data_IF_497141729031
#
_entry.id   IF_497141729031
#
_cell.length_a   1.000
_cell.length_b   1.000
_cell.length_c   1.000
_cell.angle_alpha   90.00
_cell.angle_beta   90.00
_cell.angle_gamma   90.00
#
_symmetry.space_group_name_H-M   'P 1'
#
loop_
_entity.id
_entity.type
_entity.pdbx_description
1 polymer ?
#
# COMPACT_ATOMS: atom_id res chain seq x y z
N UNK A 1 42.86 5.42 10.18
CA UNK A 1 42.96 4.42 11.20
C UNK A 1 41.92 2.99 10.12
N UNK A 2 40.85 3.78 10.01
CA UNK A 2 39.55 3.14 9.69
C UNK A 2 39.56 2.69 8.11
N UNK A 3 40.63 3.39 7.20
CA UNK A 3 40.76 2.87 5.95
C UNK A 3 41.38 1.31 5.69
N UNK A 4 42.66 1.64 6.67
CA UNK A 4 43.73 0.67 6.61
C UNK A 4 43.14 -0.95 7.32
N UNK A 5 41.87 -0.76 7.69
CA UNK A 5 40.99 -2.03 8.66
C UNK A 5 40.47 -1.85 7.76
N UNK A 6 39.60 -1.74 6.79
CA UNK A 6 38.72 -1.78 5.56
C UNK A 6 39.30 -2.42 4.47
N UNK A 7 41.20 -2.44 4.50
CA UNK A 7 41.66 -2.49 2.70
C UNK A 7 42.59 -4.10 3.61
N UNK A 8 42.84 -3.84 4.69
CA UNK A 8 42.66 -5.36 5.44
C UNK A 8 41.84 -6.34 5.42
N UNK A 9 40.20 -6.20 6.00
CA UNK A 9 39.13 -6.99 6.01
C UNK A 9 38.35 -7.17 4.59
N UNK A 10 38.08 -6.12 4.12
CA UNK A 10 37.71 -6.14 2.36
C UNK A 10 38.65 -6.69 1.00
N UNK A 11 39.51 -6.32 1.29
CA UNK A 11 41.06 -6.08 0.22
C UNK A 11 40.62 -4.42 -0.43
N UNK A 12 42.12 -4.43 -1.28
CA UNK A 12 41.84 -3.05 -2.39
C UNK A 12 40.49 -2.71 -3.21
N UNK A 13 39.99 -3.71 -3.64
CA UNK A 13 38.72 -3.60 -4.45
C UNK A 13 37.28 -2.90 -3.69
N UNK A 14 37.78 -2.55 -2.56
CA UNK A 14 36.58 -1.77 -1.94
C UNK A 14 36.51 -0.07 -2.13
N UNK A 15 37.88 0.03 -2.79
CA UNK A 15 38.12 1.72 -3.17
C UNK A 15 37.30 1.64 -3.89
N UNK A 16 37.46 0.74 -5.41
CA UNK A 16 37.41 0.73 -6.37
C UNK A 16 35.59 0.56 -6.58
N UNK A 17 34.81 -0.11 -6.06
CA UNK A 17 33.54 -0.10 -5.83
C UNK A 17 33.13 1.81 -5.07
N UNK A 18 33.50 2.11 -4.06
CA UNK A 18 32.88 3.08 -3.55
C UNK A 18 33.45 4.65 -4.72
N UNK A 19 34.57 4.34 -5.13
CA UNK A 19 34.92 5.38 -6.34
C UNK A 19 33.73 5.05 -7.70
N UNK A 20 33.68 3.99 -7.47
CA UNK A 20 32.40 3.68 -8.71
C UNK A 20 31.25 4.32 -8.12
N UNK A 21 30.78 4.04 -6.95
CA UNK A 21 29.51 4.34 -7.02
C UNK A 21 29.29 5.42 -6.69
N UNK A 22 30.36 6.60 -5.96
CA UNK A 22 30.10 7.71 -6.15
C UNK A 22 30.05 8.71 -7.34
N UNK A 23 30.74 7.91 -7.86
CA UNK A 23 30.93 8.89 -9.09
C UNK A 23 29.29 8.41 -10.31
N UNK A 24 28.67 7.54 -10.32
CA UNK A 24 27.87 6.96 -10.37
C UNK A 24 26.25 7.02 -9.53
N UNK A 25 26.87 7.69 -8.35
CA UNK A 25 25.75 8.04 -7.29
C UNK A 25 24.19 8.13 -7.96
N UNK A 26 24.50 9.90 -8.38
CA UNK A 26 23.37 10.05 -9.35
C UNK A 26 22.29 9.27 -10.34
N UNK A 27 23.41 8.18 -11.26
CA UNK A 27 22.76 7.89 -12.25
C UNK A 27 22.18 6.48 -11.57
N UNK A 28 22.13 6.02 -10.19
CA UNK A 28 21.59 5.36 -9.24
C UNK A 28 20.35 5.98 -8.40
N UNK A 29 20.69 6.84 -7.66
CA UNK A 29 19.77 6.96 -6.74
C UNK A 29 18.46 7.73 -7.66
N UNK A 30 19.31 9.20 -8.66
CA UNK A 30 18.00 9.43 -9.47
C UNK A 30 17.16 8.88 -9.84
N UNK A 31 17.07 7.63 -10.27
CA UNK A 31 15.91 6.67 -10.91
C UNK A 31 15.33 5.78 -9.91
N UNK A 32 15.98 5.48 -8.41
CA UNK A 32 15.35 5.35 -7.55
C UNK A 32 14.29 5.88 -6.82
N UNK A 33 15.00 6.61 -6.86
CA UNK A 33 13.90 7.91 -5.83
C UNK A 33 12.55 8.27 -7.11
N UNK A 34 13.08 8.36 -8.35
CA UNK A 34 11.38 8.33 -9.35
C UNK A 34 10.85 7.52 -9.02
N UNK A 35 11.26 6.30 -9.22
CA UNK A 35 10.64 5.02 -9.02
C UNK A 35 9.86 4.94 -7.53
N UNK A 36 10.46 5.25 -6.75
CA UNK A 36 10.01 5.33 -5.06
C UNK A 36 8.39 6.45 -5.28
N UNK A 37 9.11 7.67 -5.79
CA UNK A 37 7.89 8.40 -6.07
C UNK A 37 6.68 7.88 -6.63
N UNK A 38 6.65 7.59 -7.95
CA UNK A 38 5.58 6.73 -8.40
C UNK A 38 5.07 6.02 -7.59
N UNK A 39 5.97 4.63 -6.69
CA UNK A 39 5.14 3.73 -6.20
C UNK A 39 4.16 4.35 -4.91
N UNK A 40 4.68 5.58 -4.45
CA UNK A 40 4.20 6.64 -3.14
C UNK A 40 2.83 7.03 -3.56
N UNK A 41 3.10 7.80 -4.81
CA UNK A 41 1.96 8.15 -6.19
C UNK A 41 0.34 7.10 -6.21
N UNK A 42 1.13 6.13 -6.66
CA UNK A 42 0.44 4.99 -7.18
C UNK A 42 -0.36 4.50 -5.89
N UNK A 43 0.33 4.26 -4.62
CA UNK A 43 -0.23 4.03 -3.38
C UNK A 43 -0.91 5.06 -2.72
N UNK A 44 -0.90 5.98 -2.65
CA UNK A 44 -2.23 7.18 -2.02
C UNK A 44 -3.57 7.43 -2.58
N UNK A 45 -3.60 6.64 -3.78
CA UNK A 45 -5.10 6.62 -4.12
C UNK A 45 -5.90 5.55 -3.64
N UNK A 46 -5.08 4.40 -2.73
CA UNK A 46 -5.76 3.03 -2.28
C UNK A 46 -5.84 3.67 -1.14
N UNK A 47 -4.76 4.35 -0.34
CA UNK A 47 -5.02 4.90 1.38
C UNK A 47 -5.83 5.49 1.19
N UNK A 48 -6.07 6.57 0.26
CA UNK A 48 -7.07 7.90 0.60
C UNK A 48 -8.52 6.88 0.59
N UNK A 49 -8.92 6.47 -0.38
CA UNK A 49 -10.34 5.54 -0.12
C UNK A 49 -10.46 4.24 0.92
N UNK A 50 -9.36 4.06 1.50
CA UNK A 50 -9.27 3.10 2.59
C UNK A 50 -9.45 4.27 3.64
N UNK A 51 -9.18 5.26 4.31
CA UNK A 51 -9.02 6.19 4.93
C UNK A 51 -10.74 7.07 5.13
N UNK A 52 -11.19 7.31 3.80
CA UNK A 52 -12.50 7.57 3.09
C UNK A 52 -13.46 5.82 3.85
N UNK A 53 -13.00 5.00 3.30
CA UNK A 53 -13.61 3.74 3.88
C UNK A 53 -14.14 4.01 5.27
N UNK A 54 -12.99 4.02 6.58
CA UNK A 54 -12.77 3.52 7.85
C UNK A 54 -13.75 5.33 8.24
N UNK A 55 -13.85 5.99 7.91
CA UNK A 55 -14.91 6.90 8.39
C UNK A 55 -16.17 6.84 7.64
N UNK A 56 -16.41 6.45 6.85
CA UNK A 56 -17.83 5.86 6.84
C UNK A 56 -18.48 4.62 7.21
N UNK A 57 -17.16 3.82 7.82
CA UNK A 57 -17.54 2.74 8.85
C UNK A 57 -17.91 2.97 9.59
N UNK A 58 -17.16 3.83 10.63
CA UNK A 58 -16.82 4.28 11.99
C UNK A 58 -18.50 5.73 12.07
N UNK A 59 -18.71 5.68 11.28
CA UNK A 59 -20.25 7.14 11.16
C UNK A 59 -21.25 6.18 11.23
N UNK A 60 -21.16 4.85 10.71
CA UNK A 60 -22.56 3.85 10.48
C UNK A 60 -22.71 3.47 12.10
N UNK A 61 -23.63 3.62 12.11
CA UNK A 61 -24.38 3.22 13.74
C UNK A 61 -24.53 1.44 13.48
N UNK A 62 -24.42 0.52 12.55
CA UNK A 62 -24.29 -0.60 12.79
C UNK A 62 -23.18 -1.02 12.55
N UNK A 63 -22.21 -0.04 11.89
CA UNK A 63 -20.86 -0.78 10.78
C UNK A 63 -19.90 -2.00 11.40
N UNK A 64 -20.45 -2.37 12.60
CA UNK A 64 -19.43 -3.43 13.55
C UNK A 64 -20.10 -4.92 13.32
N UNK A 65 -21.57 -4.80 12.82
CA UNK A 65 -22.29 -6.19 12.89
C UNK A 65 -23.03 -6.18 11.10
N UNK A 66 -22.70 -5.13 10.18
CA UNK A 66 -23.22 -4.37 8.95
C UNK A 66 -22.86 -5.90 8.21
N UNK A 67 -23.94 -6.69 7.64
CA UNK A 67 -23.73 -7.59 6.41
C UNK A 67 -23.39 -7.22 4.74
N UNK A 68 -22.68 -8.05 4.12
CA UNK A 68 -21.55 -7.56 3.33
C UNK A 68 -22.56 -6.71 1.96
N UNK A 69 -23.77 -7.38 1.82
CA UNK A 69 -24.50 -6.56 0.74
C UNK A 69 -24.46 -4.88 1.51
N UNK A 70 -24.80 -5.01 2.43
CA UNK A 70 -24.50 -3.45 3.03
C UNK A 70 -23.47 -2.48 2.79
N UNK A 71 -22.54 -3.13 3.09
CA UNK A 71 -21.35 -2.40 3.18
C UNK A 71 -20.61 -2.78 1.78
N UNK A 72 -21.22 -3.26 0.96
CA UNK A 72 -21.07 -3.14 -0.73
C UNK A 72 -21.57 -1.88 -0.76
N UNK A 73 -22.69 -1.83 -0.33
CA UNK A 73 -23.72 -0.72 -0.66
C UNK A 73 -23.39 0.63 -0.69
N UNK A 74 -22.83 0.71 0.86
CA UNK A 74 -22.38 1.98 1.63
C UNK A 74 -20.89 2.61 0.97
N UNK A 75 -20.19 1.28 0.69
CA UNK A 75 -18.49 1.52 0.53
C UNK A 75 -18.18 1.88 -0.68
N UNK A 76 -18.28 1.37 -1.90
CA UNK A 76 -18.21 1.32 -3.08
C UNK A 76 -18.26 2.44 -3.69
N UNK A 77 -19.29 3.03 -3.16
CA UNK A 77 -19.79 4.58 -3.77
C UNK A 77 -18.48 5.19 -2.90
N UNK A 78 -18.27 5.01 -2.05
CA UNK A 78 -16.91 6.23 -1.30
C UNK A 78 -15.54 5.77 -2.45
N UNK A 79 -15.10 4.35 -2.41
CA UNK A 79 -14.18 3.94 -3.29
C UNK A 79 -13.97 4.88 -4.26
N UNK A 80 -15.57 4.44 -4.96
CA UNK A 80 -15.40 5.37 -6.43
C UNK A 80 -14.96 7.21 -6.36
N UNK A 81 -16.14 7.33 -5.58
CA UNK A 81 -15.45 8.99 -4.86
C UNK A 81 -14.26 9.73 -4.83
N UNK A 82 -13.57 9.12 -4.24
CA UNK A 82 -12.18 9.13 -4.19
C UNK A 82 -11.38 9.20 -4.86
N UNK A 83 -11.67 7.87 -5.64
CA UNK A 83 -10.80 7.27 -6.74
C UNK A 83 -10.88 8.60 -8.02
N UNK A 84 -12.07 9.02 -8.03
CA UNK A 84 -12.51 9.84 -9.07
C UNK A 84 -11.72 11.50 -8.57
N UNK A 85 -11.40 11.71 -8.08
CA UNK A 85 -10.61 12.67 -7.52
C UNK A 85 -9.19 12.58 -7.71
N UNK A 86 -8.05 11.56 -8.04
CA UNK A 86 -7.18 10.87 -8.63
C UNK A 86 -7.12 11.37 -10.25
N UNK A 87 -5.90 11.97 -10.66
CA UNK A 87 -5.56 11.60 -12.16
C UNK A 87 -4.87 10.51 -12.30
N UNK A 88 -4.11 9.60 -11.43
CA UNK A 88 -3.24 8.82 -11.62
C UNK A 88 -3.83 7.33 -10.55
N UNK A 89 -3.22 6.67 -11.32
CA UNK A 89 -3.26 5.07 -9.94
C UNK A 89 -2.43 4.28 -10.28
N UNK A 90 -2.13 3.09 -9.67
CA UNK A 90 -1.49 1.92 -10.02
C UNK A 90 -1.84 1.09 -11.23
N UNK A 91 -0.81 0.65 -12.32
CA UNK A 91 -1.36 -0.52 -12.90
C UNK A 91 -1.19 -1.17 -12.76
N UNK A 92 -2.00 -2.32 -11.75
CA UNK A 92 -1.69 -3.72 -12.01
C UNK A 92 -1.31 -4.09 -10.74
N UNK A 93 -1.46 -5.59 -10.42
CA UNK A 93 -1.19 -6.06 -8.79
C UNK A 93 0.36 -6.13 -9.29
N UNK A 94 1.04 -5.10 -8.14
CA UNK A 94 2.59 -5.13 -8.25
C UNK A 94 3.01 -3.56 -7.99
N UNK A 95 1.99 -2.05 -8.54
CA UNK A 95 2.52 -0.83 -8.69
C UNK A 95 3.94 -0.60 -9.49
N UNK A 96 4.32 -1.20 -10.08
CA UNK A 96 5.57 -0.85 -11.30
C UNK A 96 5.18 0.22 -11.66
N UNK A 97 3.88 0.45 -12.77
CA UNK A 97 3.37 1.59 -13.34
C UNK A 97 1.90 2.58 -12.67
N UNK A 98 2.35 3.44 -13.64
CA UNK A 98 1.09 4.59 -13.47
C UNK A 98 0.15 4.65 -14.64
N UNK A 99 -1.15 4.44 -14.79
CA UNK A 99 -2.09 4.61 -15.12
C UNK A 99 -3.33 5.94 -15.30
N UNK A 100 -3.31 6.59 -16.02
CA UNK A 100 -5.53 7.23 -15.59
C UNK A 100 -5.86 6.53 -14.92
N UNK A 101 -6.63 7.32 -13.36
CA UNK A 101 -7.06 6.60 -12.97
C UNK A 101 -8.87 6.31 -13.61
N UNK A 102 -8.94 4.93 -13.10
CA UNK A 102 -10.07 4.51 -13.33
C UNK A 102 -11.41 4.15 -12.14
N UNK A 103 -11.69 4.74 -11.86
CA UNK A 103 -12.82 4.92 -10.67
C UNK A 103 -13.11 3.48 -9.97
N UNK A 104 -14.08 2.76 -11.23
CA UNK A 104 -14.43 1.27 -11.27
C UNK A 104 -13.30 0.29 -11.44
N UNK A 105 -11.97 0.98 -11.61
CA UNK A 105 -10.78 -0.49 -11.39
C UNK A 105 -10.44 -0.28 -10.37
N UNK A 106 -10.42 0.56 -9.60
CA UNK A 106 -9.77 1.04 -8.10
C UNK A 106 -10.83 -0.05 -7.36
N UNK A 107 -12.05 -0.16 -7.99
CA UNK A 107 -13.03 -0.90 -6.68
C UNK A 107 -12.82 -2.31 -6.89
N UNK A 108 -11.97 -2.44 -8.02
CA UNK A 108 -12.28 -4.01 -8.94
C UNK A 108 -10.88 -4.39 -8.01
N UNK A 109 -9.85 -3.51 -8.28
CA UNK A 109 -8.70 -3.53 -7.44
C UNK A 109 -8.53 -3.80 -5.97
N UNK A 110 -9.31 -2.89 -4.86
CA UNK A 110 -9.35 -2.94 -3.56
C UNK A 110 -10.37 -4.08 -3.26
N UNK A 111 -11.03 -4.67 -3.63
CA UNK A 111 -12.41 -6.10 -3.56
C UNK A 111 -12.34 -6.97 -4.29
N UNK A 112 -10.67 -7.27 -5.14
CA UNK A 112 -10.28 -8.57 -5.59
C UNK A 112 -10.58 -9.57 -4.75
N UNK A 113 -10.18 -9.67 -3.81
CA UNK A 113 -10.16 -10.33 -2.52
C UNK A 113 -11.53 -11.01 -1.81
N UNK A 114 -12.47 -12.23 -1.76
CA UNK A 114 -13.49 -12.32 -1.45
C UNK A 114 -13.24 -11.74 0.03
N UNK A 115 -14.44 -11.64 0.43
CA UNK A 115 -14.67 -11.02 1.96
C UNK A 115 -13.67 -9.92 2.04
N UNK A 116 -13.51 -9.16 1.36
CA UNK A 116 -12.24 -8.11 1.49
C UNK A 116 -13.15 -6.72 2.47
N UNK A 117 -14.66 -6.40 2.22
CA UNK A 117 -14.91 -5.34 2.96
C UNK A 117 -15.72 -6.02 4.09
N UNK A 118 -15.88 -7.30 4.57
CA UNK A 118 -16.13 -7.83 5.51
C UNK A 118 -14.34 -8.51 6.52
N UNK A 119 -14.03 -8.28 6.23
CA UNK A 119 -11.91 -8.46 6.43
C UNK A 119 -11.74 -7.29 7.46
N UNK A 120 -12.09 -6.36 6.19
CA UNK A 120 -11.70 -4.96 6.27
C UNK A 120 -12.60 -4.12 7.57
N UNK A 121 -13.90 -4.63 7.81
CA UNK A 121 -14.72 -4.18 8.66
C UNK A 121 -14.22 -4.49 10.23
N UNK A 122 -13.54 -6.29 9.87
CA UNK A 122 -13.39 -6.75 11.25
C UNK A 122 -12.00 -6.68 11.71
N UNK A 123 -11.17 -5.93 10.84
CA UNK A 123 -9.96 -5.30 11.15
C UNK A 123 -9.92 -3.70 11.88
N UNK A 124 -10.82 -3.57 11.37
CA UNK A 124 -11.03 -2.08 11.89
C UNK A 124 -12.12 -2.20 13.44
N UNK A 125 -12.64 -3.04 13.60
CA UNK A 125 -12.85 -3.07 14.61
C UNK A 125 -12.51 -4.18 15.72
N UNK A 126 -11.46 -4.74 15.21
CA UNK A 126 -10.85 -5.89 16.00
C UNK A 126 -11.35 -6.91 16.31
N UNK A 127 -12.51 -7.35 15.36
CA UNK A 127 -13.15 -8.56 15.43
C UNK A 127 -12.86 -9.61 14.80
N UNK A 128 -11.58 -9.39 14.29
CA UNK A 128 -10.95 -10.24 13.50
C UNK A 128 -9.95 -11.44 14.34
N UNK A 129 -9.18 -10.92 15.27
CA UNK A 129 -8.54 -10.93 16.62
C UNK A 129 -9.18 -12.15 17.30
N UNK A 130 -10.42 -11.44 17.65
CA UNK A 130 -11.14 -12.80 18.87
C UNK A 130 -11.00 -14.33 18.39
N UNK A 131 -11.34 -14.34 16.74
CA UNK A 131 -11.43 -15.64 16.36
C UNK A 131 -10.05 -16.50 16.41
N UNK A 132 -9.26 -15.56 16.42
CA UNK A 132 -7.81 -16.74 16.21
C UNK A 132 -7.87 -16.91 17.88
N UNK A 133 -7.90 -16.25 18.94
CA UNK A 133 -7.70 -16.88 20.01
C UNK A 133 -8.65 -17.44 20.71
N UNK A 134 -9.97 -17.84 19.91
CA UNK A 134 -10.80 -19.26 20.32
C UNK A 134 -10.84 -20.19 19.88
N UNK A 135 -9.69 -20.23 18.20
CA UNK A 135 -9.07 -21.57 17.99
C UNK A 135 -8.22 -22.29 19.09
N UNK A 136 -7.32 -21.43 19.31
CA UNK A 136 -6.23 -21.88 20.35
C UNK A 136 -6.87 -21.99 21.95
N UNK A 137 -8.20 -22.03 22.22
CA UNK A 137 -8.78 -22.26 23.50
C UNK A 137 -9.21 -23.75 23.35
N UNK A 138 -9.82 -24.19 21.91
CA UNK A 138 -10.16 -25.49 22.13
C UNK A 138 -9.18 -26.71 21.31
#
# INVERSE_FOLDING_TARGET
MVESMLDMTLGHWWRSVIAFYLAHFTWIVVPLVAWMAVIVIAHRVIKDAEQAMRATLIAMPNGRIAPEKVLRKRLLPVIRERAAQHRWMPAGPGGIWIRRCRPDDVVAQMTKLPNYLIRFRDQQFGTSAGRRRRSLAR
#
